data_IF_211065748162
#
_entry.id   IF_211065748162
#
_cell.length_a   1.000
_cell.length_b   1.000
_cell.length_c   1.000
_cell.angle_alpha   90.00
_cell.angle_beta   90.00
_cell.angle_gamma   90.00
#
_symmetry.space_group_name_H-M   'P 1'
#
loop_
_entity.id
_entity.type
_entity.pdbx_description
1 polymer ?
#
# COMPACT_ATOMS: atom_id res chain seq x y z
N UNK A 1 9.79 -16.15 8.27
CA UNK A 1 10.56 -16.26 6.60
C UNK A 1 9.99 -15.52 5.55
N UNK A 2 9.64 -14.20 6.07
CA UNK A 2 8.44 -13.69 4.79
C UNK A 2 9.38 -12.40 4.11
N UNK A 3 10.38 -11.68 4.70
CA UNK A 3 11.07 -10.64 4.20
C UNK A 3 11.55 -10.64 3.10
N UNK A 4 12.25 -11.96 2.78
CA UNK A 4 12.99 -12.38 1.50
C UNK A 4 12.05 -12.13 -0.02
N UNK A 5 10.80 -13.01 0.29
CA UNK A 5 9.91 -13.18 -0.65
C UNK A 5 9.20 -11.42 -1.09
N UNK A 6 9.06 -10.94 -0.08
CA UNK A 6 8.38 -9.62 -0.06
C UNK A 6 9.41 -8.59 -0.65
N UNK A 7 10.63 -8.94 -0.37
CA UNK A 7 11.82 -7.71 -0.81
C UNK A 7 12.16 -8.30 -2.65
N UNK A 8 11.72 -9.75 -3.08
CA UNK A 8 11.93 -10.09 -4.39
C UNK A 8 10.44 -9.66 -5.44
N UNK A 9 9.13 -9.99 -4.68
CA UNK A 9 8.50 -9.47 -5.20
C UNK A 9 7.81 -7.93 -5.56
N UNK A 10 8.53 -7.44 -4.07
CA UNK A 10 7.64 -6.16 -4.63
C UNK A 10 9.25 -4.93 -4.94
N UNK A 11 10.17 -5.29 -5.28
CA UNK A 11 11.04 -4.91 -5.64
C UNK A 11 10.50 -3.53 -6.81
N UNK A 12 10.39 -4.27 -7.54
CA UNK A 12 9.64 -2.84 -8.52
C UNK A 12 8.86 -2.19 -7.99
N UNK A 13 7.88 -2.07 -7.29
CA UNK A 13 7.35 -1.76 -6.65
C UNK A 13 8.06 -0.62 -5.51
N UNK A 14 8.94 -1.25 -4.95
CA UNK A 14 9.91 -0.39 -4.08
C UNK A 14 10.47 0.58 -4.63
N UNK A 15 11.12 0.40 -6.10
CA UNK A 15 11.94 0.92 -6.70
C UNK A 15 10.68 2.08 -7.33
N UNK A 16 9.63 2.08 -7.69
CA UNK A 16 8.52 2.73 -8.29
C UNK A 16 7.90 3.87 -6.92
N UNK A 17 7.94 3.57 -5.28
CA UNK A 17 7.55 4.46 -4.39
C UNK A 17 8.60 5.35 -3.91
N UNK A 18 9.80 4.90 -4.40
CA UNK A 18 11.37 5.97 -4.32
C UNK A 18 11.07 6.94 -5.52
N UNK A 19 10.90 6.70 -6.59
CA UNK A 19 10.29 7.59 -7.69
C UNK A 19 9.49 8.70 -6.98
N UNK A 20 8.39 8.35 -7.22
CA UNK A 20 7.14 9.25 -6.10
C UNK A 20 7.42 9.75 -5.04
N UNK A 21 8.33 9.18 -4.54
CA UNK A 21 9.07 9.96 -2.86
C UNK A 21 9.72 10.76 -3.41
N UNK A 22 10.89 10.93 -4.55
CA UNK A 22 11.75 11.71 -4.90
C UNK A 22 11.11 13.08 -5.73
N UNK A 23 9.58 12.67 -6.61
CA UNK A 23 9.14 13.86 -7.10
C UNK A 23 8.24 14.33 -6.08
N UNK A 24 8.08 14.10 -5.34
CA UNK A 24 7.05 14.68 -4.01
C UNK A 24 7.85 15.73 -3.30
N UNK A 25 8.96 15.07 -3.20
CA UNK A 25 9.82 16.12 -2.66
C UNK A 25 10.43 17.26 -3.31
N UNK A 26 10.88 16.47 -4.49
CA UNK A 26 11.75 17.94 -5.50
C UNK A 26 10.35 19.21 -5.68
N UNK A 27 8.80 18.62 -5.75
CA UNK A 27 7.65 19.40 -5.95
C UNK A 27 7.27 20.06 -4.51
N UNK A 28 7.80 19.47 -3.40
CA UNK A 28 7.63 20.12 -2.01
C UNK A 28 8.80 21.54 -1.79
N UNK A 29 9.83 21.11 -2.16
CA UNK A 29 10.94 22.03 -2.60
C UNK A 29 10.81 23.29 -3.43
N UNK A 30 9.58 23.19 -4.53
CA UNK A 30 9.74 24.11 -5.20
C UNK A 30 10.83 23.91 -6.84
N UNK A 31 11.63 23.03 -6.64
CA UNK A 31 12.08 22.19 -7.67
C UNK A 31 11.50 21.58 -8.81
N UNK A 32 10.79 21.46 -8.48
CA UNK A 32 9.63 21.04 -9.67
C UNK A 32 8.18 21.88 -9.65
N UNK A 33 7.85 22.12 -11.07
CA UNK A 33 6.47 23.03 -11.37
C UNK A 33 5.68 21.80 -11.15
N UNK A 34 4.39 22.02 -9.63
CA UNK A 34 3.56 21.18 -9.65
C UNK A 34 2.09 21.28 -11.49
N UNK A 35 2.30 21.95 -11.73
CA UNK A 35 1.44 22.09 -13.08
C UNK A 35 2.34 21.57 -14.48
N UNK A 36 3.24 20.77 -14.51
CA UNK A 36 4.24 20.18 -15.46
C UNK A 36 4.60 18.64 -14.93
N UNK A 37 4.50 18.77 -13.35
CA UNK A 37 5.12 17.34 -12.83
C UNK A 37 3.86 17.15 -12.15
N UNK A 38 2.47 16.02 -12.02
CA UNK A 38 1.88 15.58 -11.24
C UNK A 38 2.15 15.03 -9.74
N UNK A 39 1.75 15.25 -8.68
CA UNK A 39 1.75 15.10 -7.60
C UNK A 39 1.15 13.44 -7.67
N UNK A 40 1.46 12.41 -7.03
CA UNK A 40 1.14 11.67 -6.89
C UNK A 40 0.18 11.31 -5.47
N UNK A 41 -0.98 10.91 -5.34
CA UNK A 41 -1.20 10.36 -3.68
C UNK A 41 -1.33 9.07 -3.60
N UNK A 42 -0.33 8.56 -2.51
CA UNK A 42 -0.41 6.96 -2.39
C UNK A 42 -1.70 6.74 -1.65
N UNK A 43 -2.26 5.69 -1.28
CA UNK A 43 -3.27 5.11 -0.41
C UNK A 43 -2.92 3.93 -0.34
N UNK A 44 -2.75 3.05 1.23
CA UNK A 44 -2.30 1.75 1.46
C UNK A 44 -3.02 1.04 2.29
N UNK A 45 -3.72 0.52 1.86
CA UNK A 45 -5.07 -0.73 2.47
C UNK A 45 -4.25 -1.87 2.53
N UNK A 46 -4.54 -2.02 3.76
CA UNK A 46 -3.25 -3.66 4.62
C UNK A 46 -4.35 -3.96 5.77
N UNK A 47 -4.26 -5.33 5.93
CA UNK A 47 -4.30 -5.73 7.51
C UNK A 47 -3.53 -6.56 8.16
N UNK A 48 -2.19 -6.30 8.03
CA UNK A 48 -1.16 -7.00 8.60
C UNK A 48 -1.16 -7.67 9.80
N UNK A 49 -2.28 -7.47 10.85
CA UNK A 49 -2.75 -7.90 12.21
C UNK A 49 -3.44 -9.37 11.77
N UNK A 50 -4.30 -9.10 10.59
CA UNK A 50 -5.14 -10.83 10.52
C UNK A 50 -4.50 -11.71 9.38
N UNK A 51 -3.68 -11.51 8.61
CA UNK A 51 -2.88 -11.80 7.29
C UNK A 51 -1.62 -12.54 8.72
N UNK A 52 -1.05 -11.72 9.26
CA UNK A 52 0.47 -12.56 10.25
C UNK A 52 -0.76 -13.21 10.83
N UNK A 53 -1.83 -13.68 11.40
CA UNK A 53 -2.38 -15.04 11.85
C UNK A 53 -2.62 -16.51 10.51
N UNK A 54 -2.40 -16.27 9.36
CA UNK A 54 -2.27 -17.26 8.85
C UNK A 54 -1.03 -17.50 8.11
N UNK A 55 -0.98 -18.79 8.98
CA UNK A 55 0.38 -19.43 8.98
C UNK A 55 0.77 -19.38 7.33
N UNK A 56 1.88 -19.88 7.13
CA UNK A 56 2.77 -20.23 5.96
C UNK A 56 1.83 -21.27 5.00
N UNK A 57 1.47 -22.37 5.55
CA UNK A 57 0.97 -23.37 5.00
C UNK A 57 -0.51 -22.49 4.12
N UNK A 58 -1.05 -21.52 4.64
CA UNK A 58 -1.80 -21.18 4.11
C UNK A 58 -1.87 -20.54 2.94
N UNK A 59 -0.77 -20.26 2.11
CA UNK A 59 -0.59 -19.60 0.88
C UNK A 59 -0.60 -21.06 0.12
N UNK A 60 -0.83 -21.90 0.42
CA UNK A 60 -1.16 -23.23 -0.93
C UNK A 60 -2.22 -23.58 -0.78
N UNK A 61 -3.26 -22.77 0.23
CA UNK A 61 -4.61 -23.55 0.39
C UNK A 61 -5.73 -22.51 -0.44
N UNK A 62 -6.19 -23.25 -1.78
CA UNK A 62 -6.78 -22.99 -3.16
C UNK A 62 -8.39 -23.17 -2.24
N UNK A 63 -8.62 -23.63 -1.08
CA UNK A 63 -10.57 -23.99 -1.07
C UNK A 63 -11.16 -23.00 -1.23
N UNK A 64 -12.39 -22.96 -1.75
CA UNK A 64 -13.05 -21.92 -1.58
C UNK A 64 -13.82 -21.45 -0.18
N UNK A 65 -14.10 -21.84 0.39
CA UNK A 65 -14.22 -21.38 2.03
C UNK A 65 -13.46 -20.14 2.55
N UNK A 66 -11.97 -20.90 2.19
CA UNK A 66 -10.65 -20.08 2.49
C UNK A 66 -10.49 -18.92 1.88
N UNK A 67 -10.59 -19.08 0.74
CA UNK A 67 -10.73 -17.98 -0.28
C UNK A 67 -11.80 -16.75 -0.01
N UNK A 68 -13.34 -17.77 0.42
CA UNK A 68 -14.27 -16.56 0.69
C UNK A 68 -14.06 -15.76 1.86
N UNK A 69 -13.89 -16.54 3.00
CA UNK A 69 -12.80 -15.73 3.88
C UNK A 69 -12.07 -14.94 3.80
N UNK A 70 -11.13 -15.24 3.05
CA UNK A 70 -9.86 -13.87 2.56
C UNK A 70 -10.41 -12.76 2.56
N UNK A 71 -11.58 -13.24 1.09
CA UNK A 71 -12.62 -11.68 0.50
C UNK A 71 -13.56 -11.01 1.44
N UNK A 72 -14.06 -11.72 2.53
CA UNK A 72 -14.95 -10.89 3.62
C UNK A 72 -13.73 -10.47 4.58
N UNK A 73 -12.62 -10.31 4.74
CA UNK A 73 -11.56 -9.71 5.39
C UNK A 73 -11.16 -8.38 5.21
N UNK A 74 -10.60 -8.70 3.46
CA UNK A 74 -10.61 -7.64 2.34
C UNK A 74 -11.14 -6.52 2.39
N UNK A 75 -12.56 -6.96 2.39
CA UNK A 75 -14.03 -5.94 2.33
C UNK A 75 -14.17 -5.12 3.64
N UNK A 76 -13.75 -5.89 4.94
CA UNK A 76 -14.00 -5.13 6.20
C UNK A 76 -12.83 -4.11 6.34
N UNK A 77 -11.86 -5.17 6.14
CA UNK A 77 -10.71 -3.64 5.65
C UNK A 77 -10.76 -2.38 5.05
N UNK A 78 -11.37 -2.87 3.95
CA UNK A 78 -11.64 -1.63 2.86
C UNK A 78 -12.57 -0.65 3.04
N UNK A 79 -13.42 -1.27 3.83
CA UNK A 79 -15.03 -0.58 4.85
C UNK A 79 -14.94 -0.22 6.04
N UNK A 80 -13.21 -0.44 6.84
CA UNK A 80 -13.12 0.43 7.55
C UNK A 80 -12.14 2.17 6.86
N UNK A 81 -11.06 0.84 6.08
CA UNK A 81 -10.24 2.39 5.67
C UNK A 81 -10.92 3.05 4.68
N UNK A 82 -11.92 2.86 4.33
CA UNK A 82 -12.95 4.03 3.80
C UNK A 82 -13.93 5.08 4.21
N UNK A 83 -14.11 4.45 5.80
CA UNK A 83 -14.69 5.54 6.69
C UNK A 83 -13.60 6.27 7.49
N UNK A 84 -12.26 5.80 7.52
CA UNK A 84 -11.48 6.72 8.34
C UNK A 84 -10.77 7.85 6.77
N UNK A 85 -10.75 7.22 5.62
CA UNK A 85 -9.91 8.46 4.97
C UNK A 85 -10.52 8.46 3.72
N UNK A 86 -11.98 8.55 3.62
CA UNK A 86 -12.65 8.72 2.00
C UNK A 86 -12.53 10.45 1.78
N UNK A 87 -12.37 11.59 2.48
CA UNK A 87 -11.78 12.99 2.50
C UNK A 87 -10.56 12.93 1.96
N UNK A 88 -9.49 11.85 2.16
CA UNK A 88 -8.38 11.95 2.05
C UNK A 88 -7.72 11.65 0.32
N UNK A 89 -8.84 11.09 -0.71
CA UNK A 89 -8.88 10.80 -1.94
C UNK A 89 -8.72 11.81 -2.77
N UNK A 90 -8.14 11.59 -3.43
CA UNK A 90 -7.67 13.00 -4.35
C UNK A 90 -7.26 14.38 -4.38
N UNK A 91 -6.80 14.29 -2.72
CA UNK A 91 -6.33 15.41 -1.86
C UNK A 91 -5.33 14.98 -1.83
N UNK A 92 -5.01 14.06 -0.84
CA UNK A 92 -3.37 13.39 -0.31
C UNK A 92 -3.62 12.44 0.29
N UNK A 93 -2.07 11.83 0.10
CA UNK A 93 -1.48 10.33 0.38
C UNK A 93 -2.25 10.27 1.74
N UNK A 94 -2.75 8.86 2.19
CA UNK A 94 -2.87 8.25 3.40
C UNK A 94 -1.81 7.76 4.13
N UNK A 95 -0.74 7.49 4.13
CA UNK A 95 0.68 7.18 4.12
C UNK A 95 2.02 7.88 3.54
N UNK A 96 2.86 7.79 4.55
CA UNK A 96 3.94 8.52 4.40
C UNK A 96 4.87 7.72 3.46
N UNK A 97 4.74 7.87 2.61
CA UNK A 97 5.80 6.79 1.16
C UNK A 97 7.09 6.54 1.66
N UNK A 98 7.89 7.51 2.14
CA UNK A 98 9.03 7.15 2.75
C UNK A 98 9.11 6.67 3.84
N UNK A 99 8.40 6.92 4.88
CA UNK A 99 8.57 6.03 6.47
C UNK A 99 8.59 4.50 5.83
N UNK A 100 7.86 4.33 4.97
CA UNK A 100 7.02 2.91 4.36
C UNK A 100 7.74 2.56 3.90
N UNK A 101 8.48 2.70 2.98
CA UNK A 101 9.64 2.71 1.54
C UNK A 101 10.88 2.26 1.53
N UNK A 102 11.63 3.60 2.33
CA UNK A 102 12.76 4.38 2.37
C UNK A 102 13.40 3.94 3.83
#
# INVERSE_FOLDING_TARGET
>A
MNRLNELSFNSSLIGEMRVIACVTDLIDDGKLDSNQYKRINVHWIEDEKQMRGLGVPSKLNARLDFLLHLKAIGREVADRWIGHNFDAIGRRSTIDVKEMFL
#
